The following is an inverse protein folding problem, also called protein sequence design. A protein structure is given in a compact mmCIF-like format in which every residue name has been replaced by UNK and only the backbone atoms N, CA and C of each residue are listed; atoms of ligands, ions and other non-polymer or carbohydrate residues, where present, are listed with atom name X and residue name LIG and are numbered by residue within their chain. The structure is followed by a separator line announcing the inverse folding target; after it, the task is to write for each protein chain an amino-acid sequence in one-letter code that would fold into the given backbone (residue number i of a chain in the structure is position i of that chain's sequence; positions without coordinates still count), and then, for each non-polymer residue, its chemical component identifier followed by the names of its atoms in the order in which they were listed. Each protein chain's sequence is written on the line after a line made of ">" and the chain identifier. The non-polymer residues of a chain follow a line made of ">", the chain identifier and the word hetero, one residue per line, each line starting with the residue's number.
data_IF_857420446632
#
_entry.id   IF_857420446632
#
_cell.length_a   1.000
_cell.length_b   1.000
_cell.length_c   1.000
_cell.angle_alpha   90.00
_cell.angle_beta   90.00
_cell.angle_gamma   90.00
#
_symmetry.space_group_name_H-M   'P 1'
#
loop_
_entity.id
_entity.type
_entity.pdbx_description
1 polymer ?
#
# COMPACT_ATOMS: atom_id res chain seq x y z
N UNK A 1 18.27 -15.67 -63.49
CA UNK A 1 18.38 -14.46 -64.20
C UNK A 1 16.85 -14.15 -64.67
N UNK A 2 16.38 -12.91 -64.08
CA UNK A 2 15.40 -12.19 -63.12
C UNK A 2 14.36 -12.14 -62.95
N UNK A 3 13.13 -12.08 -62.08
CA UNK A 3 12.76 -10.57 -61.28
C UNK A 3 11.99 -11.15 -60.23
N UNK A 4 12.21 -11.28 -59.13
CA UNK A 4 11.27 -9.51 -58.33
C UNK A 4 9.79 -9.31 -58.31
N UNK A 5 9.05 -8.41 -57.81
CA UNK A 5 9.45 -8.29 -56.17
C UNK A 5 8.18 -8.62 -55.09
N UNK A 6 7.56 -9.11 -53.89
CA UNK A 6 6.67 -8.35 -53.12
C UNK A 6 5.35 -7.64 -52.84
N UNK A 7 4.53 -7.83 -52.19
CA UNK A 7 3.86 -6.76 -51.80
C UNK A 7 3.04 -7.77 -50.56
N UNK A 8 3.61 -7.88 -49.29
CA UNK A 8 3.29 -7.08 -48.27
C UNK A 8 1.91 -7.44 -47.27
N UNK A 9 1.53 -8.47 -46.89
CA UNK A 9 0.90 -9.36 -45.92
C UNK A 9 1.41 -9.50 -44.58
N UNK A 10 0.60 -8.15 -43.29
CA UNK A 10 1.56 -8.06 -41.99
C UNK A 10 1.72 -9.35 -40.99
N UNK A 11 3.21 -9.67 -40.78
CA UNK A 11 3.06 -10.79 -39.86
C UNK A 11 2.82 -10.15 -38.28
N UNK A 12 1.64 -10.78 -38.03
CA UNK A 12 1.03 -11.26 -36.43
C UNK A 12 1.44 -11.98 -36.76
N UNK A 13 2.43 -12.47 -35.77
CA UNK A 13 3.19 -13.66 -35.23
C UNK A 13 1.67 -13.93 -34.23
N UNK A 14 0.91 -15.50 -34.70
CA UNK A 14 0.16 -16.14 -34.17
C UNK A 14 1.19 -16.34 -32.87
N UNK A 15 1.39 -16.30 -31.83
CA UNK A 15 1.89 -17.17 -30.49
C UNK A 15 1.49 -18.60 -30.50
N UNK A 16 2.07 -19.33 -30.97
CA UNK A 16 1.85 -20.82 -31.21
C UNK A 16 1.17 -21.45 -29.52
N UNK A 17 -0.23 -22.17 -29.73
CA UNK A 17 -1.04 -22.46 -28.04
C UNK A 17 0.03 -23.61 -27.63
N UNK A 18 1.73 -23.77 -28.05
CA UNK A 18 2.16 -24.51 -27.26
C UNK A 18 2.94 -24.05 -26.39
N UNK A 19 3.27 -22.23 -26.89
CA UNK A 19 3.96 -21.71 -25.81
C UNK A 19 3.45 -21.11 -24.86
N UNK A 20 2.01 -20.89 -25.17
CA UNK A 20 0.95 -20.74 -24.12
C UNK A 20 1.10 -22.04 -23.05
N UNK A 21 1.19 -23.06 -23.29
CA UNK A 21 0.83 -24.10 -22.61
C UNK A 21 2.11 -24.74 -21.96
N UNK A 22 3.27 -24.23 -23.13
CA UNK A 22 4.69 -24.81 -22.06
C UNK A 22 4.73 -23.16 -20.81
N UNK A 23 4.35 -22.27 -21.12
CA UNK A 23 4.20 -20.75 -19.70
C UNK A 23 3.64 -21.41 -18.82
N UNK A 24 2.56 -22.00 -18.97
CA UNK A 24 1.58 -22.43 -18.21
C UNK A 24 2.14 -24.07 -17.36
N UNK A 25 3.27 -24.90 -17.91
CA UNK A 25 3.83 -25.77 -17.44
C UNK A 25 5.28 -26.05 -16.99
N UNK A 26 5.58 -24.47 -16.60
CA UNK A 26 7.12 -24.68 -15.67
C UNK A 26 6.75 -25.74 -14.28
N UNK A 27 7.39 -26.67 -14.80
CA UNK A 27 7.31 -27.56 -13.35
C UNK A 27 7.91 -27.25 -12.27
N UNK A 28 6.97 -27.11 -11.02
CA UNK A 28 7.79 -26.79 -9.62
C UNK A 28 8.82 -27.60 -9.29
N UNK A 29 10.14 -26.76 -8.95
CA UNK A 29 11.34 -27.41 -8.94
C UNK A 29 11.31 -26.83 -7.49
N UNK A 30 11.02 -27.43 -6.40
CA UNK A 30 11.45 -27.54 -5.34
C UNK A 30 13.37 -27.09 -5.18
N UNK A 31 13.15 -26.06 -4.29
CA UNK A 31 14.71 -25.74 -3.55
C UNK A 31 15.26 -27.11 -2.51
N UNK A 32 16.78 -26.90 -3.02
CA UNK A 32 17.14 -27.92 -1.92
C UNK A 32 16.91 -27.98 -0.81
N UNK A 33 16.97 -26.92 -0.09
CA UNK A 33 16.06 -26.23 0.95
C UNK A 33 14.70 -26.57 1.43
N UNK A 34 14.32 -26.65 0.22
CA UNK A 34 12.27 -26.51 0.27
C UNK A 34 12.46 -28.70 0.86
N UNK A 35 13.03 -28.69 -0.36
CA UNK A 35 13.04 -30.65 -0.07
C UNK A 35 13.79 -31.40 1.13
N UNK A 36 14.68 -30.43 1.84
CA UNK A 36 14.83 -30.90 3.22
C UNK A 36 13.76 -30.35 4.32
N UNK A 37 12.93 -29.58 4.03
CA UNK A 37 11.80 -29.13 4.82
C UNK A 37 10.55 -29.87 4.85
N UNK A 38 10.69 -31.17 3.82
CA UNK A 38 9.44 -32.11 3.42
C UNK A 38 8.69 -31.42 2.30
N UNK A 39 8.18 -32.77 2.22
CA UNK A 39 6.67 -32.66 0.72
C UNK A 39 6.18 -31.46 0.47
N UNK A 40 6.26 -31.02 -0.61
CA UNK A 40 5.39 -29.46 -0.87
C UNK A 40 4.57 -29.16 -0.56
N UNK A 41 3.91 -28.59 -0.51
CA UNK A 41 2.07 -28.37 0.18
C UNK A 41 1.32 -28.24 -1.49
N UNK A 42 0.13 -29.28 -1.33
CA UNK A 42 -0.18 -28.95 -2.38
C UNK A 42 -1.33 -27.55 -2.96
N UNK A 43 -1.08 -26.78 -2.03
CA UNK A 43 -0.81 -25.08 -2.90
C UNK A 43 0.08 -24.78 -3.57
N UNK A 44 1.68 -24.78 -2.84
CA UNK A 44 2.60 -24.57 -3.62
C UNK A 44 2.81 -25.68 -5.10
N UNK A 45 2.54 -26.84 -5.18
CA UNK A 45 2.18 -27.30 -6.48
C UNK A 45 1.56 -27.05 -7.08
N UNK A 46 0.30 -26.40 -7.21
CA UNK A 46 -0.80 -25.82 -7.86
C UNK A 46 -0.49 -24.67 -8.65
N UNK A 47 -0.26 -23.67 -8.28
CA UNK A 47 0.23 -22.47 -8.77
C UNK A 47 0.22 -21.91 -9.63
N UNK A 48 1.25 -22.99 -10.15
CA UNK A 48 2.06 -22.48 -11.62
C UNK A 48 0.39 -23.17 -12.74
N UNK A 49 -0.42 -24.05 -12.49
CA UNK A 49 -1.67 -24.38 -13.00
C UNK A 49 -2.42 -23.40 -13.07
N UNK A 50 -2.90 -22.55 -12.12
CA UNK A 50 -3.95 -21.42 -11.47
C UNK A 50 -3.41 -20.70 -12.14
N UNK A 51 -2.44 -19.69 -11.55
CA UNK A 51 -2.30 -18.35 -12.21
C UNK A 51 -0.97 -17.85 -13.12
N UNK A 52 -1.38 -17.04 -14.02
CA UNK A 52 -0.76 -16.52 -14.94
C UNK A 52 0.54 -15.63 -14.49
N UNK A 53 2.09 -15.86 -14.76
CA UNK A 53 2.91 -14.97 -14.38
C UNK A 53 3.02 -13.44 -14.91
N UNK A 54 1.71 -12.47 -13.97
CA UNK A 54 1.93 -11.22 -15.08
C UNK A 54 2.79 -10.19 -14.05
N UNK A 55 2.86 -10.48 -13.21
CA UNK A 55 3.66 -9.01 -12.24
C UNK A 55 5.07 -8.93 -12.44
N UNK A 56 5.26 -7.69 -12.66
CA UNK A 56 6.53 -7.23 -12.94
C UNK A 56 7.07 -6.33 -12.02
N UNK A 57 8.05 -6.41 -12.10
CA UNK A 57 9.49 -5.55 -10.44
C UNK A 57 8.56 -4.39 -10.22
N UNK A 58 8.11 -3.66 -10.89
CA UNK A 58 7.19 -2.11 -10.42
C UNK A 58 5.90 -2.35 -10.11
N UNK A 59 5.00 -3.74 -10.43
CA UNK A 59 3.89 -3.93 -10.34
C UNK A 59 4.15 -4.32 -8.48
N UNK A 60 4.91 -5.38 -8.47
CA UNK A 60 5.15 -5.57 -6.87
C UNK A 60 5.72 -4.41 -5.86
N UNK A 61 6.05 -3.23 -6.65
CA UNK A 61 6.24 -2.11 -5.58
C UNK A 61 5.45 -0.71 -5.42
N UNK A 62 4.24 -1.39 -6.46
CA UNK A 62 3.39 -0.37 -6.43
C UNK A 62 2.28 -1.00 -5.56
N UNK A 63 2.04 -2.66 -5.18
CA UNK A 63 1.54 -3.19 -4.12
C UNK A 63 1.78 -2.68 -2.90
N UNK A 64 3.25 -3.06 -2.90
CA UNK A 64 3.56 -2.59 -1.87
C UNK A 64 3.31 -0.73 -1.05
N UNK A 65 3.55 -0.15 -2.29
CA UNK A 65 2.87 1.44 -1.68
C UNK A 65 2.04 1.37 -1.52
N UNK A 66 0.58 0.72 -2.27
CA UNK A 66 -0.76 0.48 -2.03
C UNK A 66 -0.91 0.21 -0.76
N UNK A 67 -0.09 -1.01 -0.18
CA UNK A 67 -0.22 -1.70 1.14
C UNK A 67 0.06 -0.77 2.56
N UNK A 68 1.26 -0.22 2.30
CA UNK A 68 2.25 0.08 3.67
C UNK A 68 2.01 1.87 3.47
N UNK A 69 1.70 2.45 2.43
CA UNK A 69 1.80 3.97 2.16
C UNK A 69 0.37 4.49 2.39
N UNK A 70 -0.24 4.44 3.83
CA UNK A 70 -1.46 5.40 3.74
C UNK A 70 -1.38 6.35 4.77
N UNK A 71 -1.33 7.59 3.76
CA UNK A 71 -0.81 9.22 4.32
C UNK A 71 -2.11 9.13 5.52
N UNK A 72 -3.37 9.47 5.19
CA UNK A 72 -4.12 9.85 6.53
C UNK A 72 -3.21 9.80 7.98
N UNK A 73 -2.75 8.36 8.21
CA UNK A 73 -1.64 7.75 9.71
C UNK A 73 -0.81 8.73 9.60
N UNK A 74 -0.58 10.17 8.56
CA UNK A 74 0.10 11.02 9.07
C UNK A 74 -0.44 12.20 9.91
N UNK A 75 -1.78 12.18 9.55
CA UNK A 75 -2.72 12.75 10.39
C UNK A 75 -2.83 12.42 12.12
N UNK A 76 -2.95 11.00 12.29
CA UNK A 76 -3.16 10.47 12.94
C UNK A 76 -2.04 10.62 14.43
N UNK A 77 -1.15 9.98 13.66
CA UNK A 77 0.26 10.11 14.15
C UNK A 77 0.45 11.35 14.82
N UNK A 78 0.01 13.24 14.04
CA UNK A 78 0.04 14.00 14.42
C UNK A 78 -0.39 14.43 15.96
N UNK A 79 -1.70 13.71 15.59
CA UNK A 79 -2.81 13.68 16.41
C UNK A 79 -2.93 13.09 17.84
N UNK A 80 -1.62 12.09 17.82
CA UNK A 80 -1.44 11.72 19.21
C UNK A 80 -0.48 12.40 20.22
N UNK A 81 -1.66 12.87 21.18
CA UNK A 81 -1.13 13.81 22.12
C UNK A 81 0.70 13.71 22.29
N UNK A 82 1.25 15.02 22.95
CA UNK A 82 3.16 14.77 22.98
C UNK A 82 3.59 14.99 21.53
N UNK A 83 3.30 14.20 20.54
CA UNK A 83 4.22 13.90 19.59
C UNK A 83 5.04 15.52 18.62
N UNK A 84 4.43 16.24 18.52
CA UNK A 84 5.33 17.38 18.08
C UNK A 84 5.99 16.90 17.05
N UNK A 85 7.16 17.91 16.85
CA UNK A 85 8.51 17.56 16.47
C UNK A 85 9.33 16.50 16.53
N UNK A 86 8.86 15.83 17.66
CA UNK A 86 9.48 14.08 17.99
C UNK A 86 9.06 13.18 16.41
N UNK A 87 8.36 13.41 16.02
CA UNK A 87 7.36 12.77 15.39
C UNK A 87 8.02 12.51 14.10
N UNK A 88 9.24 12.96 13.54
CA UNK A 88 10.30 13.11 12.56
C UNK A 88 10.99 11.97 13.10
N UNK A 89 11.31 12.05 14.01
CA UNK A 89 12.51 11.39 14.73
C UNK A 89 11.68 9.80 15.23
N UNK A 90 10.21 9.66 15.60
CA UNK A 90 9.86 8.50 16.05
C UNK A 90 9.59 8.15 14.19
N UNK A 91 9.34 8.40 13.14
CA UNK A 91 9.58 7.73 11.90
C UNK A 91 10.44 7.25 11.29
N UNK A 92 11.61 7.71 11.87
CA UNK A 92 12.78 7.61 11.39
C UNK A 92 13.49 6.30 12.36
N UNK A 93 12.99 6.39 13.61
CA UNK A 93 12.92 4.49 15.09
C UNK A 93 12.76 3.53 13.90
N UNK A 94 11.19 4.24 13.93
CA UNK A 94 9.77 2.88 13.85
C UNK A 94 10.74 1.85 12.01
N UNK A 95 10.95 3.41 11.16
CA UNK A 95 11.76 2.47 10.02
C UNK A 95 13.41 1.67 10.24
N UNK A 96 14.07 2.60 11.22
CA UNK A 96 15.00 1.71 11.26
C UNK A 96 14.80 0.18 12.09
N UNK A 97 14.07 0.51 12.83
CA UNK A 97 13.96 -0.61 14.27
C UNK A 97 12.64 -2.00 13.86
N UNK A 98 11.74 -1.58 12.78
CA UNK A 98 10.79 -2.13 12.44
C UNK A 98 10.82 -2.79 10.77
N UNK A 99 10.36 -1.44 10.18
CA UNK A 99 10.75 -1.66 8.56
C UNK A 99 11.50 -1.94 8.18
N UNK A 100 12.94 -1.79 8.17
CA UNK A 100 14.16 -2.21 7.55
C UNK A 100 14.21 -3.71 8.04
N UNK A 101 14.43 -3.71 9.74
CA UNK A 101 14.64 -5.28 9.40
C UNK A 101 13.93 -6.35 9.38
N UNK A 102 12.11 -5.60 9.03
CA UNK A 102 11.26 -6.40 8.36
C UNK A 102 11.63 -6.89 7.02
N UNK A 103 12.02 -5.60 5.68
CA UNK A 103 12.45 -6.07 4.60
C UNK A 103 13.66 -6.85 4.78
N UNK A 104 14.61 -6.99 5.31
CA UNK A 104 16.00 -7.72 5.41
C UNK A 104 15.01 -9.37 5.51
N UNK A 105 14.73 -9.74 6.39
CA UNK A 105 14.13 -10.71 6.99
C UNK A 105 12.99 -11.50 5.77
N UNK A 106 12.29 -10.90 5.51
CA UNK A 106 11.18 -11.19 4.25
C UNK A 106 12.20 -11.17 3.45
N UNK A 107 12.92 -10.46 2.48
CA UNK A 107 14.07 -10.32 1.50
C UNK A 107 14.59 -11.89 1.68
N UNK A 108 15.46 -11.80 3.07
CA UNK A 108 15.60 -13.53 3.21
C UNK A 108 14.71 -14.82 2.85
N UNK A 109 13.22 -14.88 3.50
CA UNK A 109 12.80 -15.71 3.37
C UNK A 109 12.27 -15.82 2.12
N UNK A 110 12.53 -14.45 1.48
CA UNK A 110 12.19 -14.94 -0.22
C UNK A 110 12.80 -15.11 -1.22
N UNK A 111 14.04 -15.44 -0.80
CA UNK A 111 14.71 -15.86 -1.54
C UNK A 111 15.25 -17.62 -1.06
N UNK A 112 14.96 -17.87 -0.01
CA UNK A 112 14.87 -19.22 0.92
C UNK A 112 13.68 -19.92 -0.02
N UNK A 113 12.24 -19.24 -0.22
CA UNK A 113 11.56 -20.09 -0.61
C UNK A 113 10.22 -19.04 -1.05
N UNK A 114 10.32 -18.72 -2.21
CA UNK A 114 10.07 -18.15 -3.59
C UNK A 114 8.32 -18.84 -3.93
N UNK A 115 7.75 -18.97 -2.89
CA UNK A 115 6.04 -19.27 -3.13
C UNK A 115 5.60 -18.71 -2.60
N UNK A 116 4.25 -18.83 -2.76
CA UNK A 116 2.96 -17.93 -2.47
C UNK A 116 2.49 -18.49 -1.35
N UNK A 117 1.91 -17.24 -0.61
CA UNK A 117 1.42 -17.30 0.78
C UNK A 117 2.44 -17.20 1.93
N UNK A 118 3.68 -16.21 1.69
CA UNK A 118 4.52 -15.58 2.33
C UNK A 118 4.75 -16.25 3.79
N UNK A 119 4.03 -15.29 4.76
CA UNK A 119 4.13 -15.95 6.08
C UNK A 119 3.45 -17.29 6.98
N UNK A 120 2.31 -17.49 5.70
CA UNK A 120 1.82 -18.74 6.45
C UNK A 120 2.37 -19.89 6.21
N UNK A 121 3.15 -19.93 4.61
CA UNK A 121 3.78 -21.00 4.03
C UNK A 121 5.15 -20.88 4.88
N UNK A 122 6.38 -20.04 5.08
CA UNK A 122 7.10 -19.96 6.48
C UNK A 122 7.23 -20.33 7.29
N UNK A 123 5.90 -20.08 8.10
CA UNK A 123 5.65 -20.37 9.62
C UNK A 123 5.61 -21.79 9.72
N UNK A 124 4.49 -22.25 8.48
CA UNK A 124 4.07 -23.76 7.73
C UNK A 124 5.45 -24.39 8.12
N UNK A 125 6.44 -24.12 7.41
CA UNK A 125 7.46 -25.11 7.28
C UNK A 125 8.88 -25.02 8.10
N UNK A 126 8.50 -23.96 9.11
CA UNK A 126 9.59 -23.43 9.97
C UNK A 126 9.17 -24.10 11.37
N UNK A 127 7.71 -23.67 11.83
CA UNK A 127 7.34 -24.20 12.83
C UNK A 127 5.86 -25.23 12.95
N UNK A 128 6.15 -25.86 11.76
CA UNK A 128 4.34 -27.11 11.39
C UNK A 128 3.71 -26.52 11.43
N UNK A 129 2.34 -27.49 11.18
CA UNK A 129 1.16 -26.96 10.26
C UNK A 129 0.06 -26.35 11.47
N UNK A 130 0.26 -26.31 12.53
CA UNK A 130 -0.64 -25.47 13.71
C UNK A 130 -0.10 -24.17 13.82
N UNK A 131 0.80 -23.64 13.90
CA UNK A 131 1.76 -22.46 13.95
C UNK A 131 1.74 -21.08 12.88
N UNK A 132 2.10 -22.42 11.72
CA UNK A 132 1.31 -21.68 10.28
C UNK A 132 0.34 -21.32 9.81
N UNK A 133 -0.84 -21.93 10.37
CA UNK A 133 -2.34 -21.96 10.43
C UNK A 133 -2.71 -20.63 11.14
N UNK A 134 -1.98 -20.40 12.86
CA UNK A 134 -2.36 -19.19 13.59
C UNK A 134 -1.53 -18.31 12.88
N UNK A 135 -0.37 -18.15 12.11
CA UNK A 135 0.36 -17.35 11.68
C UNK A 135 -0.59 -16.27 10.16
N UNK A 136 -0.95 -17.44 9.36
CA UNK A 136 -2.33 -17.21 8.28
C UNK A 136 -3.69 -16.62 8.61
N UNK A 137 -3.94 -17.01 9.73
CA UNK A 137 -4.94 -15.95 10.21
C UNK A 137 -4.50 -15.04 10.95
N UNK A 138 -3.68 -15.01 11.61
CA UNK A 138 -3.01 -13.52 12.01
C UNK A 138 -2.56 -12.20 11.18
N UNK A 139 -2.13 -12.97 9.95
CA UNK A 139 -1.94 -12.10 8.76
C UNK A 139 -2.73 -12.36 7.82
N UNK A 140 -4.43 -12.64 7.70
CA UNK A 140 -5.44 -12.57 6.94
C UNK A 140 -6.39 -11.56 7.70
N UNK A 141 -6.83 -12.23 8.99
CA UNK A 141 -7.61 -11.36 9.91
C UNK A 141 -8.09 -9.97 9.60
N UNK A 142 -6.34 -9.08 9.98
CA UNK A 142 -6.45 -7.56 10.23
C UNK A 142 -6.47 -7.18 8.42
N UNK A 143 -6.41 -7.91 7.54
CA UNK A 143 -6.63 -8.17 5.94
C UNK A 143 -8.16 -7.50 6.13
N UNK A 144 -8.97 -8.43 6.23
CA UNK A 144 -11.21 -8.09 6.14
C UNK A 144 -11.13 -6.43 6.83
N UNK A 145 -10.12 -6.59 7.93
CA UNK A 145 -10.25 -4.90 8.77
C UNK A 145 -9.95 -3.72 7.72
N UNK A 146 -8.83 -4.35 7.23
CA UNK A 146 -7.92 -3.12 6.63
C UNK A 146 -9.13 -3.05 5.60
N UNK A 147 -9.82 -3.91 4.72
CA UNK A 147 -10.63 -3.62 3.31
C UNK A 147 -11.93 -1.99 3.83
N UNK A 148 -12.44 -2.98 5.03
CA UNK A 148 -13.13 -1.68 5.40
C UNK A 148 -12.62 -0.36 5.96
N UNK A 149 -11.48 0.13 6.78
CA UNK A 149 -10.92 0.95 6.84
C UNK A 149 -10.53 1.84 5.81
N UNK A 150 -9.99 0.98 4.29
CA UNK A 150 -9.90 1.24 3.42
C UNK A 150 -11.13 2.14 2.11
N UNK A 151 -12.73 1.39 2.91
CA UNK A 151 -13.67 1.83 2.22
C UNK A 151 -13.95 3.35 3.12
N UNK A 152 -13.86 3.46 4.90
CA UNK A 152 -14.61 3.90 5.20
C UNK A 152 -13.38 5.42 5.11
N UNK A 153 -12.03 5.71 4.31
CA UNK A 153 -11.14 6.31 4.31
C UNK A 153 -11.77 6.94 3.19
N UNK A 154 -12.59 6.60 2.09
CA UNK A 154 -12.88 7.39 1.57
C UNK A 154 -14.30 7.80 1.51
N UNK A 155 -15.29 7.24 2.54
CA UNK A 155 -16.46 8.52 3.47
C UNK A 155 -15.65 9.69 4.18
N UNK A 156 -14.39 9.32 4.80
CA UNK A 156 -14.04 10.52 5.90
C UNK A 156 -13.47 11.74 4.40
N UNK A 157 -12.74 11.23 3.49
CA UNK A 157 -12.06 11.94 2.51
C UNK A 157 -13.47 12.88 1.68
N UNK A 158 -14.80 12.13 1.43
CA UNK A 158 -16.05 12.90 0.75
C UNK A 158 -15.88 14.11 1.30
N UNK A 159 -16.33 13.68 2.74
CA UNK A 159 -16.41 14.54 4.29
C UNK A 159 -15.57 15.69 3.80
N UNK A 160 -14.43 15.09 4.23
CA UNK A 160 -13.23 16.24 4.13
C UNK A 160 -13.41 17.45 3.26
N UNK A 161 -13.46 16.94 1.61
CA UNK A 161 -13.94 17.62 0.48
C UNK A 161 -15.20 18.75 0.72
N UNK A 162 -16.23 17.97 1.06
CA UNK A 162 -17.72 18.91 1.94
C UNK A 162 -16.95 20.02 2.46
N UNK A 163 -16.31 19.68 3.64
CA UNK A 163 -15.98 20.74 4.44
C UNK A 163 -14.55 21.46 4.17
N UNK A 164 -14.48 20.68 2.90
CA UNK A 164 -13.26 22.56 2.57
C UNK A 164 -14.46 23.41 0.94
N UNK A 165 -15.31 22.87 0.91
CA UNK A 165 -15.66 23.57 -0.12
C UNK A 165 -16.99 24.53 0.34
N UNK A 166 -17.99 23.91 1.03
CA UNK A 166 -19.13 24.18 1.62
C UNK A 166 -18.92 24.96 3.13
N UNK A 167 -17.57 24.63 3.58
CA UNK A 167 -17.63 25.21 5.20
C UNK A 167 -17.84 24.27 5.81
N UNK A 168 -17.06 23.86 7.87
CA UNK A 168 -17.06 23.07 8.58
C UNK A 168 -18.70 22.60 8.93
N UNK A 169 -19.51 23.26 8.43
CA UNK A 169 -21.02 22.74 9.10
C UNK A 169 -21.90 22.04 8.06
N UNK A 170 -21.37 21.60 6.91
CA UNK A 170 -21.76 21.05 6.48
C UNK A 170 -22.09 19.63 6.61
N UNK A 171 -23.04 18.83 6.40
CA UNK A 171 -23.01 17.08 7.30
C UNK A 171 -23.29 16.31 5.64
N UNK A 172 -22.17 16.30 5.09
CA UNK A 172 -21.78 15.46 3.84
C UNK A 172 -21.80 13.67 4.77
N UNK A 173 -23.09 13.15 4.43
CA UNK A 173 -22.89 11.96 4.66
C UNK A 173 -22.10 11.67 6.23
N UNK A 174 -23.26 12.51 6.99
CA UNK A 174 -22.59 12.47 8.29
C UNK A 174 -24.05 11.44 9.45
N UNK A 175 -24.83 10.44 8.27
CA UNK A 175 -25.56 9.40 9.36
C UNK A 175 -24.79 8.12 9.06
N UNK A 176 -24.61 7.37 10.16
CA UNK A 176 -23.63 6.18 9.68
C UNK A 176 -24.36 5.25 9.20
N UNK A 177 -25.63 5.30 9.08
CA UNK A 177 -26.22 4.54 7.98
C UNK A 177 -26.11 4.71 6.37
N UNK A 178 -25.93 5.93 6.16
CA UNK A 178 -25.22 6.71 4.72
C UNK A 178 -23.91 5.85 4.79
N UNK A 179 -23.16 6.21 5.67
CA UNK A 179 -21.67 5.68 5.69
C UNK A 179 -21.63 4.08 5.45
N UNK A 180 -22.32 3.61 5.94
CA UNK A 180 -22.22 2.39 6.40
C UNK A 180 -22.48 1.68 4.85
N UNK A 181 -23.71 2.27 3.95
CA UNK A 181 -24.25 2.05 2.61
C UNK A 181 -23.05 2.33 1.68
N UNK A 182 -22.23 3.46 1.86
CA UNK A 182 -21.25 3.59 0.81
C UNK A 182 -19.96 2.62 1.00
N UNK A 183 -20.14 2.33 2.36
CA UNK A 183 -18.59 1.17 2.49
C UNK A 183 -19.18 -0.07 2.40
N UNK A 184 -20.29 -0.44 1.94
CA UNK A 184 -20.63 -1.57 1.26
C UNK A 184 -20.66 -1.87 0.26
N UNK A 185 -21.16 -0.47 -1.01
CA UNK A 185 -20.94 -0.83 -1.92
C UNK A 185 -19.71 -0.45 -3.09
N UNK A 186 -18.65 0.18 -2.07
CA UNK A 186 -17.28 0.17 -2.37
C UNK A 186 -17.13 -0.96 -2.35
N UNK A 187 -16.74 -1.97 -1.11
CA UNK A 187 -16.47 -3.25 -0.95
C UNK A 187 -17.14 -4.27 -2.35
N UNK A 188 -18.47 -3.95 -2.39
CA UNK A 188 -19.04 -4.83 -3.70
C UNK A 188 -18.60 -4.30 -4.65
N UNK A 189 -17.98 -3.09 -5.19
CA UNK A 189 -17.89 -2.92 -6.18
C UNK A 189 -16.44 -3.22 -6.59
N UNK A 190 -15.34 -3.20 -5.32
CA UNK A 190 -13.99 -3.45 -5.44
C UNK A 190 -13.70 -4.95 -5.52
N UNK A 191 -14.89 -5.99 -4.96
CA UNK A 191 -15.43 -7.09 -5.14
C UNK A 191 -15.33 -7.92 -6.71
N UNK A 192 -16.68 -6.90 -7.11
CA UNK A 192 -16.41 -7.58 -8.63
C UNK A 192 -15.66 -6.67 -9.61
N UNK A 193 -14.44 -5.74 -9.27
CA UNK A 193 -13.55 -5.14 -10.33
C UNK A 193 -12.27 -6.40 -10.07
N UNK A 194 -12.20 -6.79 -9.04
CA UNK A 194 -11.52 -7.66 -8.32
C UNK A 194 -11.48 -9.01 -9.07
N UNK A 195 -12.85 -9.25 -10.01
CA UNK A 195 -12.69 -10.44 -10.54
C UNK A 195 -12.22 -10.34 -12.24
N UNK A 196 -11.74 -8.76 -12.64
CA UNK A 196 -10.69 -8.57 -14.20
C UNK A 196 -9.56 -8.92 -13.83
N UNK A 197 -8.75 -8.66 -15.12
CA UNK A 197 -7.78 -9.35 -15.19
C UNK A 197 -6.61 -8.63 -14.57
N UNK A 198 -5.35 -9.36 -13.90
CA UNK A 198 -4.60 -8.79 -13.13
C UNK A 198 -3.59 -7.43 -13.75
N UNK A 199 -4.01 -8.10 -14.97
CA UNK A 199 -2.70 -6.94 -15.76
C UNK A 199 -3.13 -6.04 -15.74
N UNK A 200 -4.92 -5.94 -16.12
CA UNK A 200 -5.56 -4.59 -16.17
C UNK A 200 -5.70 -3.43 -14.89
N UNK A 201 -5.85 -4.36 -13.75
CA UNK A 201 -5.66 -4.16 -12.22
C UNK A 201 -4.22 -3.02 -11.90
N UNK A 202 -3.12 -3.76 -12.43
CA UNK A 202 -1.76 -3.41 -11.99
C UNK A 202 -1.29 -2.14 -13.08
N UNK A 203 -2.29 -2.28 -14.33
CA UNK A 203 -2.05 -1.19 -15.51
C UNK A 203 -2.35 0.24 -14.83
N UNK A 204 -4.04 0.06 -14.26
CA UNK A 204 -4.67 1.30 -13.54
C UNK A 204 -3.87 1.88 -12.10
N UNK A 205 -3.38 0.60 -11.44
CA UNK A 205 -3.23 0.52 -10.29
C UNK A 205 -1.38 1.51 -10.04
N UNK A 206 -0.84 1.42 -11.26
CA UNK A 206 0.68 2.19 -11.42
C UNK A 206 0.05 3.43 -11.86
N UNK A 207 -0.66 4.04 -12.44
CA UNK A 207 -1.46 5.57 -12.54
C UNK A 207 -1.92 5.79 -11.52
N UNK A 208 -2.62 5.13 -10.48
CA UNK A 208 -3.26 5.90 -9.57
C UNK A 208 -2.04 5.61 -8.54
N UNK A 209 -1.04 4.85 -8.64
CA UNK A 209 0.33 5.26 -7.48
C UNK A 209 0.66 6.62 -7.35
N UNK A 210 0.81 7.04 -9.17
CA UNK A 210 1.79 7.99 -9.58
C UNK A 210 1.24 9.15 -9.23
N UNK A 211 -0.49 9.50 -9.13
CA UNK A 211 -0.97 10.51 -9.01
C UNK A 211 -0.83 10.76 -7.31
N UNK A 212 -1.52 9.45 -6.67
CA UNK A 212 -1.43 9.20 -5.21
C UNK A 212 0.27 10.25 -4.72
N UNK A 213 1.14 9.87 -5.14
CA UNK A 213 2.24 10.62 -5.17
C UNK A 213 2.74 11.76 -5.39
N UNK A 214 1.47 12.36 -6.55
CA UNK A 214 2.02 13.69 -6.87
C UNK A 214 0.66 14.45 -5.49
N UNK A 215 -0.09 13.67 -5.44
CA UNK A 215 -1.13 14.48 -4.00
C UNK A 215 0.12 14.14 -2.70
N UNK A 216 0.96 13.31 -2.51
CA UNK A 216 1.75 13.83 -1.10
C UNK A 216 2.26 14.67 -1.52
N UNK A 217 3.04 14.78 -2.60
CA UNK A 217 4.02 15.63 -2.98
C UNK A 217 3.26 17.15 -3.06
N UNK A 218 2.19 17.47 -3.50
CA UNK A 218 1.53 18.51 -3.03
C UNK A 218 1.28 18.97 -1.87
N UNK A 219 0.92 18.43 -0.48
CA UNK A 219 0.67 18.12 1.05
C UNK A 219 2.09 18.76 1.31
N UNK A 220 2.96 18.27 0.65
CA UNK A 220 4.34 18.72 1.60
C UNK A 220 4.72 19.71 1.05
N UNK A 221 4.35 20.28 -0.12
CA UNK A 221 4.75 21.47 -0.80
C UNK A 221 3.46 22.26 0.16
N UNK A 222 2.79 21.91 0.50
CA UNK A 222 1.98 23.13 1.19
C UNK A 222 2.72 23.83 2.17
N UNK A 223 3.51 22.77 3.20
CA UNK A 223 4.08 23.28 4.33
C UNK A 223 5.07 24.26 3.98
N UNK A 224 5.89 23.85 3.01
CA UNK A 224 6.85 25.08 2.02
C UNK A 224 6.90 25.86 1.79
N UNK A 225 5.20 26.35 0.72
CA UNK A 225 5.09 27.63 0.58
C UNK A 225 4.04 28.15 1.99
N UNK A 226 3.83 27.55 2.85
CA UNK A 226 3.35 28.44 3.58
C UNK A 226 4.38 28.78 4.68
N UNK A 227 5.57 28.22 4.98
CA UNK A 227 6.78 29.04 5.85
C UNK A 227 7.76 29.90 4.97
N UNK A 228 7.16 29.25 3.90
CA UNK A 228 7.82 30.67 3.22
C UNK A 228 7.32 32.12 2.57
N UNK A 229 5.71 31.40 2.96
CA UNK A 229 4.88 32.94 3.07
C UNK A 229 4.82 33.92 4.19
N UNK A 230 5.36 33.77 4.91
CA UNK A 230 5.77 34.02 6.11
C UNK A 230 4.84 33.67 7.89
N UNK A 231 4.07 32.68 7.50
CA UNK A 231 3.35 32.05 8.60
C UNK A 231 4.49 31.09 9.37
N UNK A 232 4.54 31.20 11.03
CA UNK A 232 4.49 30.60 11.66
C UNK A 232 4.27 29.17 11.35
N UNK A 233 5.08 27.96 12.13
CA UNK A 233 4.34 26.90 11.72
C UNK A 233 3.43 26.39 12.99
N UNK A 234 2.17 25.35 12.42
CA UNK A 234 1.25 25.48 13.25
C UNK A 234 1.21 24.74 14.46
N UNK A 235 2.49 23.91 14.20
CA UNK A 235 3.14 22.68 15.33
C UNK A 235 4.57 23.02 15.55
N UNK A 236 5.26 22.98 16.68
CA UNK A 236 6.68 23.17 16.69
C UNK A 236 7.08 22.02 15.97
N UNK A 237 8.18 22.47 14.89
CA UNK A 237 8.81 21.47 14.06
C UNK A 237 10.11 20.69 14.65
N UNK A 238 10.58 21.59 15.96
CA UNK A 238 11.66 21.17 16.37
C UNK A 238 11.46 20.14 17.89
N UNK A 239 12.15 19.40 18.28
CA UNK A 239 11.75 17.89 19.22
C UNK A 239 11.86 19.01 20.55
N UNK A 240 10.64 18.83 21.12
CA UNK A 240 10.42 18.65 22.62
C UNK A 240 10.64 17.30 23.65
N UNK A 241 11.92 17.01 23.30
CA UNK A 241 12.03 15.70 24.47
C UNK A 241 12.18 14.22 23.66
N UNK A 242 13.13 13.79 22.89
CA UNK A 242 13.21 12.39 22.77
C UNK A 242 12.66 11.56 24.17
N UNK A 243 11.42 10.28 24.69
CA UNK A 243 11.52 10.48 25.72
C UNK A 243 10.41 8.46 26.05
N UNK A 244 10.91 8.01 27.28
CA UNK A 244 10.27 7.08 27.01
C UNK A 244 8.26 7.01 27.89
N UNK A 245 8.12 8.41 27.16
CA UNK A 245 6.97 8.58 28.46
C UNK A 245 5.61 7.35 27.58
N UNK A 246 4.53 6.54 28.22
CA UNK A 246 3.61 5.90 28.11
C UNK A 246 3.17 6.66 26.75
N UNK A 247 2.84 7.78 26.17
CA UNK A 247 2.80 8.63 25.15
C UNK A 247 3.43 8.30 23.96
N UNK A 248 4.68 8.23 24.27
CA UNK A 248 5.81 7.94 23.47
C UNK A 248 6.06 6.52 22.72
N UNK A 249 5.85 5.78 23.79
CA UNK A 249 5.71 4.53 23.53
C UNK A 249 4.04 4.10 22.49
N UNK A 250 2.84 4.48 22.85
CA UNK A 250 1.56 4.69 21.87
C UNK A 250 2.15 5.25 20.64
N UNK A 251 3.05 6.74 20.12
CA UNK A 251 3.14 7.33 19.09
C UNK A 251 3.74 6.04 18.44
N UNK A 252 5.05 5.64 18.82
CA UNK A 252 5.50 4.54 18.30
C UNK A 252 4.75 3.23 18.02
N UNK A 253 3.61 2.62 18.55
CA UNK A 253 2.29 2.07 18.56
C UNK A 253 2.09 2.57 16.80
N UNK A 254 1.49 3.44 16.68
CA UNK A 254 0.95 4.30 16.04
C UNK A 254 1.93 3.57 14.59
N UNK A 255 3.02 4.37 14.68
CA UNK A 255 4.15 4.19 13.66
C UNK A 255 4.15 2.62 12.93
N UNK A 256 4.77 1.85 14.12
CA UNK A 256 4.59 0.75 13.42
C UNK A 256 3.15 0.05 12.79
N UNK A 257 2.21 0.06 13.53
CA UNK A 257 0.96 -0.26 12.58
C UNK A 257 0.91 0.47 11.65
N UNK A 258 1.04 1.48 11.44
CA UNK A 258 1.43 2.42 9.72
C UNK A 258 2.84 2.45 8.59
N UNK A 259 3.54 0.98 9.36
CA UNK A 259 4.55 0.56 8.70
C UNK A 259 4.29 -0.85 8.52
N UNK A 260 3.30 -1.57 8.97
CA UNK A 260 2.98 -3.24 8.96
C UNK A 260 2.56 -3.48 7.15
N UNK A 261 2.93 -4.63 6.83
CA UNK A 261 2.48 -5.10 4.92
C UNK A 261 3.89 -5.30 4.46
N UNK A 262 4.87 -5.35 4.53
CA UNK A 262 6.01 -5.83 3.95
C UNK A 262 5.85 -7.03 3.18
N UNK A 263 5.36 -7.94 3.69
CA UNK A 263 4.98 -9.19 3.64
C UNK A 263 3.99 -9.44 2.58
N UNK A 264 3.42 -8.53 2.20
CA UNK A 264 1.80 -8.97 1.95
C UNK A 264 1.90 -8.96 -0.02
N UNK A 265 2.96 -8.43 -0.41
CA UNK A 265 3.31 -8.51 -2.10
C UNK A 265 3.17 -10.12 -1.81
N UNK A 266 4.68 -10.29 -1.22
CA UNK A 266 4.77 -11.54 -1.16
C UNK A 266 4.01 -12.84 -1.13
N UNK A 267 2.71 -12.83 -1.13
CA UNK A 267 1.27 -13.77 -1.30
C UNK A 267 1.31 -14.18 -2.71
N UNK A 268 1.57 -13.31 -3.73
CA UNK A 268 1.69 -13.49 -5.09
C UNK A 268 3.09 -13.70 -5.51
N UNK A 269 4.35 -13.71 -4.65
CA UNK A 269 5.22 -14.11 -5.02
C UNK A 269 5.82 -15.57 -6.02
N UNK A 270 4.97 -16.02 -6.64
CA UNK A 270 4.86 -17.26 -7.37
C UNK A 270 4.21 -16.63 -8.96
N UNK A 271 3.53 -15.37 -9.32
CA UNK A 271 3.30 -14.98 -9.94
C UNK A 271 3.82 -13.80 -10.41
N UNK A 272 5.25 -13.83 -10.10
CA UNK A 272 6.19 -12.69 -10.11
C UNK A 272 6.67 -13.39 -11.93
N UNK A 273 7.26 -12.34 -12.94
CA UNK A 273 7.90 -12.76 -14.28
C UNK A 273 9.03 -12.98 -13.89
N UNK A 274 10.00 -12.65 -12.82
CA UNK A 274 10.85 -13.07 -12.69
C UNK A 274 11.40 -13.36 -11.41
N UNK A 275 12.24 -14.52 -10.89
CA UNK A 275 12.19 -14.69 -9.73
C UNK A 275 13.28 -13.59 -8.72
N UNK A 276 13.46 -12.66 -9.32
CA UNK A 276 13.83 -11.47 -8.36
C UNK A 276 13.07 -10.31 -8.48
N UNK A 277 11.79 -10.32 -8.80
CA UNK A 277 11.41 -9.13 -9.07
C UNK A 277 11.09 -8.39 -7.75
N UNK A 278 10.65 -8.76 -6.65
CA UNK A 278 10.61 -8.60 -5.37
C UNK A 278 11.75 -7.82 -4.47
N UNK A 279 12.64 -8.13 -5.02
CA UNK A 279 13.84 -7.56 -4.67
C UNK A 279 13.90 -6.33 -4.96
N UNK A 280 13.29 -4.78 -6.02
CA UNK A 280 13.09 -3.54 -6.57
C UNK A 280 12.32 -2.91 -4.71
N UNK A 281 11.30 -3.57 -4.71
CA UNK A 281 10.43 -3.01 -3.03
C UNK A 281 11.21 -3.25 -1.71
N UNK A 282 11.53 -4.41 -1.82
CA UNK A 282 12.65 -4.50 -0.40
C UNK A 282 13.23 -3.90 -0.28
N UNK A 283 14.14 -3.46 -1.40
CA UNK A 283 15.70 -2.76 -1.18
C UNK A 283 14.86 -0.74 -0.99
N UNK A 284 13.95 -0.70 -1.99
CA UNK A 284 13.92 0.38 -2.27
C UNK A 284 12.13 1.30 -1.76
N UNK A 285 11.50 0.01 -1.28
CA UNK A 285 10.33 0.82 -0.72
C UNK A 285 10.31 1.05 0.50
N UNK A 286 10.83 0.63 1.46
CA UNK A 286 11.09 1.19 3.01
C UNK A 286 11.94 2.01 2.85
N UNK A 287 12.85 3.08 2.00
CA UNK A 287 13.09 4.42 2.01
C UNK A 287 11.81 5.35 1.27
N UNK A 288 11.12 4.79 0.35
CA UNK A 288 10.00 5.68 -0.33
C UNK A 288 9.16 5.93 0.55
N UNK A 289 8.79 5.09 1.09
CA UNK A 289 7.97 4.65 2.33
C UNK A 289 8.16 5.81 3.50
N UNK A 290 9.52 6.28 4.05
CA UNK A 290 10.00 6.86 4.62
C UNK A 290 9.59 8.05 4.39
N UNK A 291 10.40 8.25 3.25
CA UNK A 291 10.47 10.06 2.55
C UNK A 291 8.69 10.34 2.50
N UNK A 292 8.19 9.52 1.87
CA UNK A 292 6.44 9.82 1.81
C UNK A 292 5.91 10.20 2.98
N UNK A 293 5.94 9.46 3.91
CA UNK A 293 5.33 9.87 5.58
C UNK A 293 6.38 10.90 6.04
N UNK A 294 7.14 11.28 6.22
CA UNK A 294 7.98 12.59 6.43
C UNK A 294 7.22 13.78 5.48
N UNK A 295 7.07 13.57 4.34
CA UNK A 295 6.30 15.11 3.39
C UNK A 295 5.52 14.60 3.83
N UNK A 296 4.23 13.98 3.64
CA UNK A 296 2.16 14.13 4.16
C UNK A 296 2.67 14.97 5.82
N UNK A 297 3.62 13.99 6.59
CA UNK A 297 3.17 14.76 8.27
C UNK A 297 3.99 16.15 8.25
N UNK A 298 5.07 16.56 7.11
CA UNK A 298 5.98 18.43 7.62
C UNK A 298 4.28 19.29 6.83
N UNK A 299 3.88 18.40 5.86
CA UNK A 299 2.43 19.36 5.43
C UNK A 299 1.38 20.15 6.27
N UNK A 300 1.23 18.44 6.71
CA UNK A 300 0.03 18.65 8.02
C UNK A 300 0.71 19.46 9.06
N UNK A 301 2.18 18.95 9.82
CA UNK A 301 2.26 19.75 10.89
C UNK A 301 2.49 21.52 10.43
N UNK A 302 3.09 21.31 9.26
CA UNK A 302 3.48 23.15 8.87
C UNK A 302 2.12 23.96 8.57
N UNK A 303 0.82 23.65 8.50
CA UNK A 303 0.22 24.20 8.22
C UNK A 303 -1.40 24.18 9.09
N UNK A 304 -1.66 22.71 9.36
CA UNK A 304 -2.77 22.71 10.30
C UNK A 304 -2.46 22.34 11.92
N UNK A 305 -3.10 23.27 12.70
CA UNK A 305 -3.34 23.29 13.95
C UNK A 305 -3.09 21.53 14.69
N UNK A 306 -2.60 21.58 15.96
CA UNK A 306 -3.35 20.66 16.51
C UNK A 306 -3.97 19.97 16.77
N UNK A 307 -5.09 20.43 17.24
CA UNK A 307 -6.79 20.31 17.53
C UNK A 307 -7.28 20.32 16.05
N UNK A 308 -6.62 20.25 15.05
CA UNK A 308 -7.53 19.68 13.60
C UNK A 308 -6.61 18.91 12.85
N UNK A 309 -5.34 18.42 13.72
CA UNK A 309 -4.86 17.24 12.72
C UNK A 309 -5.55 15.70 12.65
N UNK A 310 -6.02 15.69 14.21
CA UNK A 310 -6.70 14.27 14.28
C UNK A 310 -7.98 14.24 13.23
N UNK A 311 -8.56 15.75 12.29
CA UNK A 311 -9.62 14.81 10.77
C UNK A 311 -8.69 14.11 10.26
N UNK A 312 -9.20 12.97 9.77
CA UNK A 312 -8.88 11.87 8.99
C UNK A 312 -7.70 12.41 7.21
N UNK A 313 -9.17 13.70 7.43
CA UNK A 313 -8.91 14.64 5.94
C UNK A 313 -7.93 15.72 6.21
N UNK A 314 -7.08 15.65 7.75
CA UNK A 314 -6.62 17.39 7.37
C UNK A 314 -5.08 17.22 6.56
N UNK A 315 -5.05 16.39 5.80
CA UNK A 315 -4.06 16.59 4.76
C UNK A 315 -4.69 17.44 3.47
N UNK A 316 -6.09 17.30 3.49
CA UNK A 316 -6.42 17.89 2.58
C UNK A 316 -6.70 19.75 2.69
N UNK A 317 -7.21 19.91 4.27
CA UNK A 317 -7.13 21.09 4.77
C UNK A 317 -5.82 21.73 4.62
N UNK A 318 -4.55 20.94 4.50
CA UNK A 318 -3.24 21.39 4.01
C UNK A 318 -3.32 21.89 3.24
N UNK A 319 -3.80 21.27 2.17
CA UNK A 319 -3.67 21.69 0.68
C UNK A 319 -4.89 23.09 0.57
N UNK A 320 -6.02 22.98 1.00
CA UNK A 320 -6.83 24.10 1.04
C UNK A 320 -6.37 25.39 1.60
N UNK A 321 -5.76 25.48 2.71
CA UNK A 321 -5.33 26.23 3.28
C UNK A 321 -4.07 27.26 2.80
N UNK A 322 -3.28 26.84 1.37
CA UNK A 322 -2.34 27.16 0.85
C UNK A 322 -2.68 27.47 -0.12
N UNK A 323 -3.01 26.73 -1.12
CA UNK A 323 -3.71 26.57 -2.64
C UNK A 323 -5.23 26.80 -2.80
N UNK A 324 -6.20 26.14 -1.63
CA UNK A 324 -7.44 27.13 -1.91
C UNK A 324 -8.11 25.86 -2.19
N UNK A 325 -9.45 25.88 -2.16
CA UNK A 325 -10.37 24.79 -2.39
C UNK A 325 -10.31 23.70 -3.64
N UNK A 326 -9.91 24.17 -4.44
CA UNK A 326 -9.91 23.63 -6.17
C UNK A 326 -8.69 22.44 -5.77
N UNK A 327 -7.53 23.05 -5.18
CA UNK A 327 -6.58 21.90 -4.75
C UNK A 327 -6.77 20.64 -3.86
N UNK A 328 -7.41 21.09 -2.42
CA UNK A 328 -7.64 20.41 -1.88
C UNK A 328 -8.81 18.77 -2.67
N UNK A 329 -9.92 19.56 -3.46
CA UNK A 329 -11.13 18.64 -4.11
C UNK A 329 -9.65 17.90 -4.72
N UNK A 330 -8.63 18.16 -5.83
CA UNK A 330 -7.90 17.89 -6.71
C UNK A 330 -7.41 16.61 -5.56
N UNK A 331 -6.29 16.70 -4.57
CA UNK A 331 -5.56 15.95 -3.96
C UNK A 331 -7.41 15.26 -3.29
N UNK A 332 -8.17 15.42 -2.64
CA UNK A 332 -9.31 14.28 -2.12
C UNK A 332 -9.36 13.74 -3.48
N UNK A 333 -9.74 13.42 -4.68
CA UNK A 333 -9.85 13.02 -5.48
C UNK A 333 -8.85 11.76 -5.96
N UNK A 334 -7.57 12.37 -5.67
CA UNK A 334 -6.52 11.28 -5.65
C UNK A 334 -6.37 10.37 -5.22
N UNK A 335 -6.28 10.47 -3.98
CA UNK A 335 -6.38 9.88 -2.71
C UNK A 335 -8.01 9.10 -2.70
N UNK A 336 -9.04 9.42 -3.08
CA UNK A 336 -10.46 8.52 -2.49
C UNK A 336 -9.87 7.45 -4.15
N UNK A 337 -9.21 7.89 -5.17
CA UNK A 337 -8.51 6.97 -6.31
C UNK A 337 -7.90 5.89 -5.74
N UNK A 338 -6.80 6.20 -4.62
CA UNK A 338 -6.01 5.44 -4.06
C UNK A 338 -6.64 4.38 -3.58
N UNK A 339 -7.26 4.87 -2.32
CA UNK A 339 -8.43 3.91 -1.42
C UNK A 339 -9.00 2.97 -2.08
N UNK A 340 -9.77 3.20 -3.28
CA UNK A 340 -10.29 2.81 -4.01
C UNK A 340 -9.75 1.45 -4.80
N UNK A 341 -8.33 2.09 -5.22
CA UNK A 341 -7.59 0.84 -5.78
C UNK A 341 -6.78 -0.05 -4.90
N UNK A 342 -6.48 0.82 -3.78
CA UNK A 342 -5.49 -0.19 -2.27
C UNK A 342 -6.71 -1.21 -2.06
N UNK A 343 -8.50 -0.82 -1.93
CA UNK A 343 -8.79 -2.24 -1.17
C UNK A 343 -9.40 -3.40 -2.32
N UNK A 344 -8.99 -3.19 -3.76
CA UNK A 344 -8.99 -3.98 -4.93
C UNK A 344 -7.74 -4.86 -4.76
N UNK A 345 -6.58 -4.18 -4.37
CA UNK A 345 -5.08 -4.57 -4.48
C UNK A 345 -4.92 -5.77 -3.18
N UNK A 346 -5.58 -5.01 -1.73
CA UNK A 346 -6.19 -5.63 -0.76
C UNK A 346 -6.58 -7.23 -0.22
N UNK A 347 -7.78 -7.19 -1.35
CA UNK A 347 -8.71 -7.98 -1.83
C UNK A 347 -8.11 -9.32 -2.39
N UNK A 348 -7.60 -9.05 -3.37
CA UNK A 348 -6.55 -9.87 -4.11
C UNK A 348 -5.26 -10.19 -3.75
N UNK A 349 -5.11 -9.56 -2.96
CA UNK A 349 -4.12 -9.74 -1.90
C UNK A 349 -3.76 -10.94 -1.30
N UNK A 350 -4.95 -10.92 -0.05
CA UNK A 350 -5.34 -11.62 0.69
C UNK A 350 -6.22 -12.90 0.50
N UNK A 351 -6.82 -13.03 -0.69
CA UNK A 351 -7.54 -14.11 -1.17
C UNK A 351 -6.21 -15.05 -1.67
N UNK A 352 -5.46 -15.09 -1.85
CA UNK A 352 -4.08 -15.89 -2.15
C UNK A 352 -3.83 -16.51 -0.97
N UNK A 353 -3.80 -16.11 0.50
CA UNK A 353 -3.90 -16.72 2.07
C UNK A 353 -4.55 -17.77 1.73
N UNK A 354 -5.99 -17.85 1.18
CA UNK A 354 -7.52 -18.74 1.48
C UNK A 354 -6.95 -20.15 0.60
#
# INVERSE_FOLDING_TARGET
>A
MPSERRAIQGAGCPMNNLEEQQIRQIPYTPTFVQNALGEPLRSEQRINEFFPRGLSRGDLLVIFIAIVLFIPNASIVQATQGAGGATYIYWLIGTITFLLPGALVVAQLYRFMPVDGSIYVWTHRALGPLLGFFAGFCAWFPGVLVLLSTSDSIVTLIQGIGAQISGPNVNWLDDPRLQGLVVVAVLVFAGLVSLLSLSLIMKIARVVIILYGVGIFLVGMAGVVWLLSGHAPASPLTSSTLGFSGQNLVLYGVIVLALLGIEVPLNMAGEEKQGNAAMLFLRWGPLLVLIAYLLGTFGVMAVVPSANAGYGYSTLTAATRVFGAPASVLVGLLFISFFFIATIIYNIAFARIL
#
